data_IF_501977812565
#
_entry.id   IF_501977812565
#
_cell.length_a   1.000
_cell.length_b   1.000
_cell.length_c   1.000
_cell.angle_alpha   90.00
_cell.angle_beta   90.00
_cell.angle_gamma   90.00
#
_symmetry.space_group_name_H-M   'P 1'
#
loop_
_entity.id
_entity.type
_entity.pdbx_description
1 polymer ?
#
# COMPACT_ATOMS: atom_id res chain seq x y z
N UNK A 1 -20.34 7.20 -15.60
CA UNK A 1 -18.97 5.93 -15.74
C UNK A 1 -17.90 7.55 -15.45
N UNK A 2 -16.96 6.86 -14.27
CA UNK A 2 -16.14 7.79 -14.03
C UNK A 2 -14.65 7.01 -14.54
N UNK A 3 -14.17 7.95 -15.34
CA UNK A 3 -12.92 7.76 -15.82
C UNK A 3 -11.44 7.36 -14.91
N UNK A 4 -11.31 6.33 -15.44
CA UNK A 4 -10.51 5.56 -14.18
C UNK A 4 -9.15 6.17 -14.49
N UNK A 5 -8.41 7.14 -14.00
CA UNK A 5 -7.23 7.41 -14.08
C UNK A 5 -5.91 6.60 -14.27
N UNK A 6 -5.42 6.38 -15.51
CA UNK A 6 -4.39 5.35 -16.08
C UNK A 6 -3.10 6.28 -15.67
N UNK A 7 -1.90 5.96 -15.08
CA UNK A 7 -0.56 6.29 -15.08
C UNK A 7 0.40 5.56 -15.91
N UNK A 8 1.09 6.28 -16.35
CA UNK A 8 2.19 6.07 -17.35
C UNK A 8 3.49 6.62 -16.61
N UNK A 9 4.93 5.58 -16.94
CA UNK A 9 5.71 5.81 -16.32
C UNK A 9 6.61 7.33 -17.05
N UNK A 10 7.09 7.89 -16.06
CA UNK A 10 7.81 9.51 -16.66
C UNK A 10 9.11 9.59 -16.11
N UNK A 11 9.72 9.27 -17.16
CA UNK A 11 11.47 9.05 -17.16
C UNK A 11 12.50 10.42 -16.80
N UNK A 12 11.25 11.15 -16.86
CA UNK A 12 11.74 13.05 -16.38
C UNK A 12 12.00 12.76 -14.95
N UNK A 13 10.75 12.56 -14.76
CA UNK A 13 9.69 12.61 -13.26
C UNK A 13 11.29 11.41 -12.29
N UNK A 14 11.32 10.14 -13.06
CA UNK A 14 12.14 9.23 -12.55
C UNK A 14 13.29 10.04 -12.38
N UNK A 15 14.40 10.49 -13.07
CA UNK A 15 15.80 11.13 -13.22
C UNK A 15 15.73 12.03 -12.27
N UNK A 16 14.71 12.68 -12.03
CA UNK A 16 14.12 14.03 -10.80
C UNK A 16 14.91 13.45 -9.64
N UNK A 17 13.94 11.82 -9.16
CA UNK A 17 13.88 11.27 -7.89
C UNK A 17 15.00 10.88 -7.50
N UNK A 18 15.80 10.19 -8.46
CA UNK A 18 17.35 9.66 -8.76
C UNK A 18 18.29 10.69 -8.33
N UNK A 19 18.20 11.88 -8.34
CA UNK A 19 19.32 12.96 -8.12
C UNK A 19 19.04 13.18 -6.67
N UNK A 20 20.51 13.33 -5.96
CA UNK A 20 20.18 13.62 -4.61
C UNK A 20 19.65 14.76 -4.52
N UNK A 21 18.28 14.91 -3.19
CA UNK A 21 17.73 15.64 -3.13
C UNK A 21 17.77 16.34 -1.45
N UNK A 22 16.91 17.37 -1.48
CA UNK A 22 17.40 18.39 -0.10
C UNK A 22 15.54 17.39 0.93
N UNK A 23 15.75 17.37 1.77
CA UNK A 23 15.11 16.92 3.17
C UNK A 23 13.95 15.99 2.28
N UNK A 24 13.28 15.53 2.77
CA UNK A 24 12.02 14.44 2.11
C UNK A 24 10.98 15.84 3.10
N UNK A 25 10.01 16.17 2.39
CA UNK A 25 9.15 17.27 3.10
C UNK A 25 7.91 16.17 3.68
N UNK A 26 7.34 16.33 4.59
CA UNK A 26 6.45 15.45 5.54
C UNK A 26 5.54 14.77 4.32
N UNK A 27 5.06 13.64 4.56
CA UNK A 27 4.03 12.61 3.74
C UNK A 27 2.95 13.01 4.16
N UNK A 28 1.67 13.74 3.55
CA UNK A 28 0.50 14.17 3.61
C UNK A 28 -0.83 12.80 4.09
N UNK A 29 -1.36 12.70 5.01
CA UNK A 29 -2.51 11.92 5.59
C UNK A 29 -3.38 11.62 4.46
N UNK A 30 -3.35 10.34 4.11
CA UNK A 30 -4.33 10.06 2.89
C UNK A 30 -5.84 10.50 3.90
N UNK A 31 -7.16 10.71 2.87
CA UNK A 31 -8.32 11.04 3.09
C UNK A 31 -8.74 9.96 3.88
N UNK A 32 -9.55 10.13 5.03
CA UNK A 32 -10.50 8.85 5.94
C UNK A 32 -11.49 9.54 5.41
N UNK A 33 -12.31 10.17 4.66
CA UNK A 33 -13.66 9.95 4.02
C UNK A 33 -13.63 8.95 2.60
N UNK A 34 -14.31 7.75 3.06
CA UNK A 34 -14.11 6.74 1.76
C UNK A 34 -14.49 7.36 0.33
N UNK A 35 -15.08 8.31 -0.01
CA UNK A 35 -15.88 8.70 -1.15
C UNK A 35 -14.55 9.47 -1.84
N UNK A 36 -13.90 10.37 -0.69
CA UNK A 36 -12.40 11.47 -1.25
C UNK A 36 -11.36 10.37 -1.69
N UNK A 37 -11.37 9.38 -0.41
CA UNK A 37 -9.96 8.58 -0.81
C UNK A 37 -10.15 7.83 -2.31
N UNK A 38 -11.47 7.22 -2.81
CA UNK A 38 -11.74 6.67 -4.14
C UNK A 38 -11.28 7.79 -5.20
N UNK A 39 -12.08 8.85 -4.84
CA UNK A 39 -11.41 10.15 -6.10
C UNK A 39 -9.75 10.47 -5.88
N UNK A 40 -9.37 10.63 -5.16
CA UNK A 40 -8.18 10.53 -5.13
C UNK A 40 -6.77 9.72 -5.76
N UNK A 41 -7.66 8.38 -5.35
CA UNK A 41 -7.31 6.86 -6.26
C UNK A 41 -6.52 6.69 -4.95
N UNK A 42 -6.75 6.88 -3.43
CA UNK A 42 -5.79 5.85 -2.32
C UNK A 42 -6.63 4.64 -2.63
N UNK A 43 -7.71 4.55 -2.93
CA UNK A 43 -8.16 2.97 -3.10
C UNK A 43 -7.21 1.97 -3.91
N UNK A 44 -7.10 2.30 -5.35
CA UNK A 44 -5.68 1.46 -6.00
C UNK A 44 -5.29 2.28 -7.15
N UNK A 45 -4.45 1.92 -8.17
CA UNK A 45 -3.40 2.54 -9.14
C UNK A 45 -4.10 1.59 -10.30
N UNK A 46 -4.37 2.51 -11.51
CA UNK A 46 -4.33 1.31 -12.51
C UNK A 46 -2.84 2.02 -13.40
N UNK A 47 -2.10 1.24 -13.77
CA UNK A 47 -0.97 1.56 -14.64
C UNK A 47 -1.24 1.50 -16.02
N UNK A 48 -0.59 1.94 -17.35
CA UNK A 48 -0.24 1.86 -18.74
C UNK A 48 0.42 0.18 -18.55
N UNK A 49 1.28 -0.35 -17.91
CA UNK A 49 1.90 -1.29 -18.33
C UNK A 49 2.64 -1.25 -16.37
N UNK A 50 3.03 -2.91 -16.62
CA UNK A 50 3.64 -3.24 -14.82
C UNK A 50 4.54 -4.32 -15.25
N UNK A 51 5.99 -4.11 -15.38
CA UNK A 51 7.21 -5.08 -16.14
C UNK A 51 7.94 -5.78 -14.53
N UNK A 52 8.51 -6.42 -14.84
CA UNK A 52 9.56 -6.43 -13.55
C UNK A 52 10.40 -5.30 -13.27
N UNK A 53 11.10 -4.48 -14.50
CA UNK A 53 11.87 -3.12 -13.93
C UNK A 53 11.01 -2.36 -13.91
N UNK A 54 9.55 -2.09 -13.89
CA UNK A 54 8.60 -1.24 -13.08
C UNK A 54 9.02 -1.22 -11.95
N UNK A 55 8.94 -2.84 -11.12
CA UNK A 55 8.67 -3.21 -9.95
C UNK A 55 10.10 -3.12 -9.15
N UNK A 56 11.33 -3.26 -10.11
CA UNK A 56 12.47 -2.85 -9.74
C UNK A 56 12.41 -1.43 -9.16
N UNK A 57 12.43 -0.89 -10.15
CA UNK A 57 12.51 0.82 -10.39
C UNK A 57 11.40 1.46 -8.59
N UNK A 58 10.59 1.65 -8.76
CA UNK A 58 9.27 1.95 -7.63
C UNK A 58 9.83 1.30 -6.59
N UNK A 59 10.27 -0.15 -6.15
CA UNK A 59 10.68 -0.30 -4.99
C UNK A 59 12.00 0.47 -4.67
N UNK A 60 12.79 0.77 -5.41
CA UNK A 60 14.26 1.43 -5.31
C UNK A 60 13.46 2.59 -4.75
N UNK A 61 12.52 3.67 -5.66
CA UNK A 61 12.16 4.68 -5.24
C UNK A 61 11.42 5.10 -3.97
N UNK A 62 10.84 4.09 -3.76
CA UNK A 62 9.80 3.74 -2.33
C UNK A 62 10.86 3.78 -1.07
N UNK A 63 11.89 2.68 -1.36
CA UNK A 63 13.00 2.68 -0.66
C UNK A 63 13.93 4.01 -0.05
N UNK A 64 14.09 4.65 -1.08
CA UNK A 64 14.70 6.10 -1.41
C UNK A 64 13.78 7.30 -0.30
N UNK A 65 12.95 7.31 -0.54
CA UNK A 65 11.94 8.18 -0.05
C UNK A 65 11.95 7.87 1.30
N UNK A 66 11.60 6.50 2.25
CA UNK A 66 11.41 5.77 3.00
C UNK A 66 12.54 5.99 3.89
N UNK A 67 14.03 5.68 3.54
CA UNK A 67 15.12 6.39 3.98
C UNK A 67 15.61 7.48 4.42
N UNK A 68 14.61 8.64 3.87
CA UNK A 68 15.10 10.11 4.25
C UNK A 68 13.67 10.59 5.53
N UNK A 69 12.62 9.73 5.25
CA UNK A 69 11.99 10.27 6.24
C UNK A 69 12.45 9.47 7.85
N UNK A 70 12.84 9.94 8.66
CA UNK A 70 13.15 10.01 10.23
C UNK A 70 11.79 9.43 11.29
N UNK A 71 11.05 8.50 10.21
CA UNK A 71 10.05 7.82 11.11
C UNK A 71 10.39 6.21 11.13
N UNK A 72 10.38 5.76 12.47
CA UNK A 72 10.46 4.32 12.90
C UNK A 72 9.55 3.54 12.29
N UNK A 73 8.37 3.63 11.63
CA UNK A 73 7.18 2.94 11.14
C UNK A 73 8.35 2.05 9.98
N UNK A 74 9.33 1.69 9.72
CA UNK A 74 10.09 1.82 9.31
C UNK A 74 10.29 0.18 8.04
N UNK A 75 9.32 -0.70 8.54
CA UNK A 75 9.56 -1.80 7.73
C UNK A 75 8.41 -2.33 6.57
N UNK A 76 7.32 -1.86 6.74
CA UNK A 76 6.36 -2.21 5.89
C UNK A 76 5.91 -2.46 4.71
N UNK A 77 6.77 -1.80 3.73
CA UNK A 77 6.82 -1.48 2.05
C UNK A 77 7.77 -1.47 0.77
N UNK A 78 7.95 -2.92 1.32
CA UNK A 78 8.92 -3.65 0.05
C UNK A 78 8.72 -5.17 0.05
N UNK A 79 8.77 -5.03 -1.60
CA UNK A 79 8.14 -6.43 -2.23
C UNK A 79 9.42 -7.36 -2.04
N UNK A 80 10.61 -7.05 -1.17
CA UNK A 80 11.74 -7.46 -0.92
C UNK A 80 11.71 -7.66 0.85
N UNK A 81 12.21 -8.79 1.42
CA UNK A 81 12.79 -8.28 2.95
C UNK A 81 13.69 -7.61 3.21
N UNK A 82 13.39 -6.22 3.33
CA UNK A 82 14.85 -5.55 3.34
C UNK A 82 14.79 -5.94 4.94
N UNK A 83 15.79 -6.83 5.35
CA UNK A 83 16.40 -6.95 6.72
C UNK A 83 17.44 -5.69 7.05
N UNK A 84 16.67 -4.66 6.86
CA UNK A 84 17.88 -3.29 7.58
C UNK A 84 17.37 -3.26 9.43
N UNK A 85 18.38 -3.27 9.99
CA UNK A 85 18.80 -2.51 11.58
C UNK A 85 17.20 -2.12 12.32
N UNK A 86 16.74 -2.88 12.61
CA UNK A 86 15.47 -2.06 13.35
C UNK A 86 14.15 -3.14 12.65
N UNK A 87 13.76 -3.63 11.06
CA UNK A 87 13.43 -4.06 10.95
C UNK A 87 13.01 -5.51 11.66
N UNK A 88 11.60 -5.59 12.85
CA UNK A 88 11.02 -6.63 13.53
C UNK A 88 9.98 -7.84 12.71
N UNK A 89 11.13 -9.32 12.77
CA UNK A 89 9.93 -10.13 11.78
C UNK A 89 8.28 -10.25 11.89
N UNK A 90 7.90 -9.56 13.11
CA UNK A 90 6.49 -9.51 13.08
C UNK A 90 5.68 -8.26 12.08
N UNK A 91 6.97 -7.62 11.47
CA UNK A 91 6.76 -6.95 9.87
C UNK A 91 6.20 -7.60 8.60
N UNK A 92 6.81 -8.91 8.14
CA UNK A 92 6.56 -9.67 7.15
C UNK A 92 4.95 -10.50 7.63
N UNK A 93 5.15 -10.58 8.49
CA UNK A 93 3.80 -11.14 9.19
C UNK A 93 2.12 -10.05 8.72
N UNK A 94 2.56 -8.88 8.97
CA UNK A 94 1.38 -7.85 8.81
C UNK A 94 1.49 -7.36 7.46
N UNK A 95 2.61 -7.24 6.42
CA UNK A 95 2.71 -7.56 4.81
C UNK A 95 1.98 -8.50 4.47
N UNK A 96 1.70 -9.83 4.88
CA UNK A 96 1.49 -11.02 4.68
C UNK A 96 -0.42 -11.02 4.33
N UNK A 97 -0.75 -9.90 5.90
CA UNK A 97 -2.34 -9.88 6.32
C UNK A 97 -2.64 -8.79 5.55
N UNK A 98 -2.12 -7.83 5.13
CA UNK A 98 -2.62 -6.85 4.19
C UNK A 98 -2.62 -7.13 3.09
N UNK A 99 -1.69 -7.96 2.56
CA UNK A 99 -1.31 -8.38 0.78
C UNK A 99 -3.00 -9.24 0.62
N UNK A 100 -3.54 -10.54 1.60
CA UNK A 100 -3.97 -10.96 1.85
C UNK A 100 -5.83 -10.61 1.86
N UNK A 101 -5.65 -9.17 2.52
CA UNK A 101 -6.88 -8.15 2.07
C UNK A 101 -6.93 -7.31 0.75
N UNK A 102 -5.83 -7.22 0.55
CA UNK A 102 -5.80 -6.48 -0.83
C UNK A 102 -6.21 -7.31 -2.16
N UNK A 103 -5.51 -8.60 -2.18
CA UNK A 103 -6.37 -10.00 -2.91
C UNK A 103 -7.63 -10.49 -2.95
N UNK A 104 -8.29 -10.41 -1.71
CA UNK A 104 -9.67 -10.94 -1.67
C UNK A 104 -10.81 -10.24 -2.24
N UNK A 105 -10.42 -8.55 -1.14
CA UNK A 105 -11.55 -7.79 -1.42
C UNK A 105 -10.78 -6.46 -2.80
N UNK A 106 -9.66 -7.02 -3.60
CA UNK A 106 -9.36 -5.75 -4.78
C UNK A 106 -9.31 -3.88 -4.09
N UNK A 107 -8.75 -3.78 -2.76
CA UNK A 107 -8.96 -2.65 -2.29
C UNK A 107 -7.71 -1.86 -1.72
N UNK A 108 -7.57 -1.09 -1.66
CA UNK A 108 -6.16 -0.65 -0.35
C UNK A 108 -6.96 -0.87 1.07
N UNK A 109 -5.56 -1.33 1.92
CA UNK A 109 -6.48 -1.42 3.19
C UNK A 109 -6.85 -0.33 4.26
N UNK A 110 -6.15 0.76 3.75
CA UNK A 110 -6.53 1.99 4.25
C UNK A 110 -8.24 2.33 3.80
N UNK A 111 -8.53 1.73 2.77
CA UNK A 111 -9.76 2.14 2.22
C UNK A 111 -10.52 0.91 3.17
N UNK A 112 -10.72 -0.39 3.74
CA UNK A 112 -11.13 -0.92 4.45
C UNK A 112 -11.00 -0.55 5.69
N UNK A 113 -9.99 0.36 6.26
CA UNK A 113 -9.38 0.81 7.22
C UNK A 113 -10.98 1.96 7.52
N UNK A 114 -11.13 3.00 6.59
CA UNK A 114 -12.03 3.95 6.68
C UNK A 114 -13.51 3.40 6.49
N UNK A 115 -13.39 2.33 6.10
CA UNK A 115 -14.86 1.58 6.40
C UNK A 115 -15.91 1.13 6.99
N UNK A 116 -14.42 0.57 8.66
CA UNK A 116 -15.09 -0.16 9.32
C UNK A 116 -14.81 0.68 10.78
N UNK A 117 -13.92 1.97 10.45
CA UNK A 117 -13.06 2.96 11.38
C UNK A 117 -12.50 2.23 12.14
N UNK A 118 -11.46 1.18 11.97
CA UNK A 118 -10.40 0.57 11.84
C UNK A 118 -10.88 -0.42 12.65
N UNK A 119 -12.85 -0.80 13.07
CA UNK A 119 -12.81 -2.25 13.95
C UNK A 119 -12.77 -3.49 13.18
N UNK A 120 -11.44 -4.16 13.44
CA UNK A 120 -11.27 -5.17 12.54
C UNK A 120 -12.14 -6.69 13.19
N UNK A 121 -12.63 -5.81 14.31
CA UNK A 121 -14.07 -7.30 15.01
C UNK A 121 -15.29 -6.65 13.86
N UNK A 122 -15.70 -5.67 13.92
CA UNK A 122 -16.40 -5.32 12.59
C UNK A 122 -16.67 -5.82 11.16
N UNK A 123 -15.38 -5.74 11.03
CA UNK A 123 -14.33 -6.14 9.98
C UNK A 123 -14.73 -7.98 9.50
N UNK A 124 -13.92 -8.66 10.87
CA UNK A 124 -14.74 -10.47 10.59
C UNK A 124 -15.53 -10.36 10.81
N UNK A 125 -17.03 -9.64 11.54
CA UNK A 125 -18.28 -9.92 11.37
C UNK A 125 -19.02 -9.88 10.05
N UNK A 126 -18.77 -8.86 9.72
CA UNK A 126 -19.22 -8.73 8.36
C UNK A 126 -18.90 -9.62 7.09
N UNK A 127 -17.76 -10.48 7.18
CA UNK A 127 -17.16 -11.15 6.32
C UNK A 127 -16.98 -12.87 6.76
N UNK A 128 -18.50 -13.03 7.92
CA UNK A 128 -17.94 -14.21 8.42
C UNK A 128 -16.66 -15.04 8.68
N UNK A 129 -15.77 -14.39 9.44
CA UNK A 129 -14.49 -14.78 9.41
C UNK A 129 -14.06 -15.13 11.34
N UNK A 130 -15.59 -15.38 12.05
CA UNK A 130 -15.83 -15.53 13.38
C UNK A 130 -15.50 -16.81 13.52
N UNK A 131 -15.53 -17.45 12.21
CA UNK A 131 -15.57 -19.32 12.59
C UNK A 131 -14.07 -19.74 13.00
N UNK A 132 -13.20 -19.15 12.86
CA UNK A 132 -11.98 -19.29 13.04
C UNK A 132 -10.99 -18.09 13.30
N UNK A 133 -10.37 -18.36 14.57
CA UNK A 133 -9.22 -17.04 14.94
C UNK A 133 -8.18 -17.05 13.90
N UNK A 134 -7.77 -18.29 13.39
CA UNK A 134 -6.78 -18.67 12.33
C UNK A 134 -7.06 -17.81 11.25
N UNK A 135 -8.33 -18.13 10.40
CA UNK A 135 -8.76 -17.51 9.42
C UNK A 135 -8.98 -15.75 9.62
N UNK A 136 -9.47 -15.54 11.47
CA UNK A 136 -9.37 -14.00 11.55
C UNK A 136 -7.74 -13.25 10.99
N UNK A 137 -7.09 -14.05 11.70
CA UNK A 137 -5.55 -13.23 12.18
C UNK A 137 -4.69 -13.44 10.70
N UNK A 138 -5.59 -14.00 9.88
CA UNK A 138 -4.79 -13.94 8.27
C UNK A 138 -4.75 -12.57 7.64
N UNK A 139 -5.54 -11.42 8.00
CA UNK A 139 -6.50 -10.69 7.27
C UNK A 139 -5.71 -9.36 8.41
N UNK A 140 -6.00 -8.17 7.11
CA UNK A 140 -5.29 -6.62 8.17
C UNK A 140 -6.04 -5.47 7.71
N UNK A 141 -6.29 -4.47 8.07
CA UNK A 141 -6.96 -3.21 7.82
C UNK A 141 -6.34 -2.33 8.27
N UNK A 142 -4.94 -1.99 8.47
CA UNK A 142 -4.47 -0.85 9.31
C UNK A 142 -3.86 -0.16 8.37
N UNK A 143 -3.79 0.11 6.78
CA UNK A 143 -3.25 0.33 5.92
C UNK A 143 -1.44 0.15 5.67
N UNK A 144 -1.52 0.28 4.80
CA UNK A 144 -0.01 -0.98 4.21
C UNK A 144 0.16 -1.12 2.95
N UNK A 145 -1.02 -1.93 2.45
CA UNK A 145 -1.26 -2.62 1.24
C UNK A 145 -2.48 -1.85 0.10
N UNK A 146 -1.74 -1.57 -0.94
CA UNK A 146 -2.78 -0.75 -1.93
C UNK A 146 -2.38 -1.55 -3.34
N UNK A 147 -3.67 -2.09 -4.00
CA UNK A 147 -3.78 -2.69 -5.11
C UNK A 147 -2.91 -2.00 -6.46
N UNK A 148 -1.88 -2.48 -7.55
CA UNK A 148 -1.69 -2.14 -8.51
C UNK A 148 -2.04 -2.62 -9.57
N UNK A 149 -3.03 -2.26 -10.54
CA UNK A 149 -3.12 -2.80 -11.83
C UNK A 149 -3.00 -2.91 -13.02
N UNK A 150 -2.63 -2.97 -13.80
CA UNK A 150 -2.50 -2.95 -15.44
C UNK A 150 -4.06 -3.08 -16.60
N UNK A 151 -3.98 -1.72 -17.41
CA UNK A 151 -4.99 -1.64 -18.24
C UNK A 151 -5.07 -2.86 -19.20
N UNK A 152 -6.08 -3.32 -18.98
CA UNK A 152 -6.50 -4.32 -20.03
C UNK A 152 -5.76 -5.78 -19.50
N UNK A 153 -5.33 -5.72 -18.45
CA UNK A 153 -5.41 -7.30 -17.38
C UNK A 153 -6.44 -7.61 -16.45
#
# INVERSE_FOLDING_TARGET
MSITKVWSRRPDAEEKAWQPPAPAGPIAAPPSDVEALKQDGGDSFTLASFTHEDAWVLGNLLRRRWSRSRSPTAGRSCSRPSRGPGVMPDNETWVQRERNTVLRWGCSTWLMHCKYDGDEGAFRDKFGMQVSADVAAEYAIHGGAVPIRVKGG
#
